data_IF_919109243505
#
_entry.id   IF_919109243505
#
_cell.length_a   1.000
_cell.length_b   1.000
_cell.length_c   1.000
_cell.angle_alpha   90.00
_cell.angle_beta   90.00
_cell.angle_gamma   90.00
#
_symmetry.space_group_name_H-M   'P 1'
#
loop_
_entity.id
_entity.type
_entity.pdbx_description
1 polymer ?
#
# COMPACT_ATOMS: atom_id res chain seq x y z
N UNK A 1 16.84 27.53 10.44
CA UNK A 1 15.48 27.43 10.26
C UNK A 1 15.08 27.77 8.33
N UNK A 2 16.17 27.35 7.34
CA UNK A 2 15.72 27.23 5.76
C UNK A 2 13.90 26.71 5.69
N UNK A 3 13.48 28.28 5.11
CA UNK A 3 12.09 27.64 4.90
C UNK A 3 12.46 26.58 3.73
N UNK A 4 10.97 25.73 3.58
CA UNK A 4 10.60 24.88 2.32
C UNK A 4 10.80 25.53 0.82
N UNK A 5 10.31 26.96 0.86
CA UNK A 5 10.44 27.72 -0.17
C UNK A 5 11.56 28.46 -0.88
N UNK A 6 12.82 27.72 0.09
CA UNK A 6 14.16 28.45 -0.66
C UNK A 6 14.69 27.00 -1.56
N UNK A 7 14.30 26.05 -0.94
CA UNK A 7 14.88 24.93 -1.83
C UNK A 7 13.86 24.32 -3.12
N UNK A 8 12.84 25.37 -3.46
CA UNK A 8 11.81 25.30 -5.00
C UNK A 8 12.17 26.19 -5.57
N UNK A 9 13.49 26.40 -5.58
CA UNK A 9 14.46 27.54 -7.36
C UNK A 9 14.04 26.73 -8.76
N UNK A 10 13.10 27.34 -9.16
CA UNK A 10 12.58 26.74 -10.58
C UNK A 10 11.64 25.33 -10.16
N UNK A 11 10.83 25.05 -10.89
CA UNK A 11 9.64 24.18 -10.90
C UNK A 11 10.41 23.31 -11.84
N UNK A 12 10.83 22.27 -11.32
CA UNK A 12 11.68 20.79 -11.99
C UNK A 12 9.90 20.41 -12.64
N UNK A 13 9.95 20.30 -13.72
CA UNK A 13 9.18 19.58 -14.28
C UNK A 13 8.97 18.33 -14.11
N UNK A 14 8.77 16.86 -13.96
CA UNK A 14 8.96 15.76 -14.04
C UNK A 14 8.71 15.25 -15.70
N UNK A 15 9.60 13.93 -15.89
CA UNK A 15 8.85 13.50 -17.60
C UNK A 15 7.84 13.18 -17.56
N UNK A 16 6.31 13.33 -16.50
CA UNK A 16 4.99 12.74 -16.72
C UNK A 16 4.70 13.88 -17.03
N UNK A 17 5.40 15.53 -16.60
CA UNK A 17 4.83 16.99 -16.63
C UNK A 17 4.11 17.28 -14.85
N UNK A 18 3.76 16.23 -13.62
CA UNK A 18 3.69 16.60 -12.58
C UNK A 18 4.37 17.58 -11.73
N UNK A 19 4.06 18.43 -10.80
CA UNK A 19 5.00 19.04 -9.73
C UNK A 19 5.53 17.55 -8.82
N UNK A 20 6.63 18.07 -8.54
CA UNK A 20 7.50 17.76 -7.61
C UNK A 20 6.80 16.76 -6.58
N UNK A 21 5.79 17.45 -5.55
CA UNK A 21 4.61 16.96 -4.88
C UNK A 21 3.73 17.08 -5.17
N UNK A 22 2.96 16.06 -6.15
CA UNK A 22 1.92 15.47 -6.89
C UNK A 22 1.87 14.21 -6.82
N UNK A 23 0.75 13.43 -6.41
CA UNK A 23 0.26 11.97 -7.38
C UNK A 23 0.05 11.87 -8.49
N UNK A 24 0.72 10.95 -8.92
CA UNK A 24 0.11 9.79 -9.93
C UNK A 24 -1.68 10.05 -9.49
N UNK A 25 -2.69 9.71 -10.98
CA UNK A 25 -3.56 10.05 -11.01
C UNK A 25 -4.11 8.64 -10.40
N UNK A 26 -5.10 8.46 -9.32
CA UNK A 26 -5.15 7.35 -8.41
C UNK A 26 -6.61 7.43 -8.65
N UNK A 27 -6.86 5.74 -9.01
CA UNK A 27 -8.46 5.21 -9.35
C UNK A 27 -7.95 3.57 -8.28
N UNK A 28 -9.57 3.97 -7.72
CA UNK A 28 -9.97 2.58 -6.90
C UNK A 28 -11.39 2.36 -7.06
N UNK A 29 -11.46 0.71 -7.92
CA UNK A 29 -12.49 0.07 -8.62
C UNK A 29 -13.14 -1.16 -7.43
N UNK A 30 -13.46 -0.72 -6.73
CA UNK A 30 -14.56 -1.93 -6.11
C UNK A 30 -15.30 -2.32 -6.29
N UNK A 31 -15.75 -3.88 -6.07
CA UNK A 31 -16.15 -4.99 -6.80
C UNK A 31 -15.76 -5.58 -7.87
N UNK A 32 -14.38 -5.19 -8.37
CA UNK A 32 -13.86 -5.72 -9.29
C UNK A 32 -14.10 -6.85 -9.87
N UNK A 33 -14.03 -8.01 -9.22
CA UNK A 33 -14.40 -9.54 -9.02
C UNK A 33 -15.28 -9.93 -8.59
N UNK A 34 -16.65 -10.47 -8.41
CA UNK A 34 -17.19 -11.33 -7.66
C UNK A 34 -17.71 -12.00 -6.65
N UNK A 35 -16.65 -12.84 -6.80
CA UNK A 35 -16.18 -13.58 -6.16
C UNK A 35 -15.65 -13.76 -4.38
N UNK A 36 -14.68 -12.69 -4.29
CA UNK A 36 -13.96 -12.61 -2.93
C UNK A 36 -15.16 -11.70 -1.99
N UNK A 37 -14.87 -11.73 -0.85
CA UNK A 37 -15.39 -10.73 0.23
C UNK A 37 -14.90 -9.14 0.28
N UNK A 38 -13.87 -9.59 -0.52
CA UNK A 38 -13.63 -7.69 -0.76
C UNK A 38 -12.64 -8.06 -2.16
N UNK A 39 -13.28 -7.62 -3.17
CA UNK A 39 -11.97 -7.28 -4.75
C UNK A 39 -12.48 -5.34 -4.73
N UNK A 40 -10.69 -5.57 -5.43
CA UNK A 40 -10.58 -3.96 -5.48
C UNK A 40 -9.16 -3.79 -6.93
N UNK A 41 -9.90 -3.47 -7.99
CA UNK A 41 -8.44 -2.85 -8.86
C UNK A 41 -8.13 -1.27 -8.25
N UNK A 42 -6.73 -1.14 -7.38
CA UNK A 42 -6.58 0.03 -7.11
C UNK A 42 -5.20 0.03 -8.77
N UNK A 43 -5.36 1.43 -9.42
CA UNK A 43 -4.45 1.94 -10.22
C UNK A 43 -4.01 3.13 -9.57
N UNK A 44 -2.26 3.54 -10.23
CA UNK A 44 -1.51 4.89 -9.97
C UNK A 44 -0.94 4.73 -10.55
N UNK A 45 -1.34 5.89 -11.46
CA UNK A 45 -0.90 5.97 -12.73
C UNK A 45 -0.93 4.35 -13.53
N UNK A 46 0.26 4.02 -14.08
CA UNK A 46 0.29 2.94 -15.15
C UNK A 46 0.59 1.80 -14.25
N UNK A 47 0.64 1.94 -12.67
CA UNK A 47 0.67 0.54 -11.64
C UNK A 47 -0.32 -0.04 -11.84
N UNK A 48 -1.15 -1.10 -11.92
CA UNK A 48 -2.47 -2.24 -11.89
C UNK A 48 -1.71 -2.64 -10.72
N UNK A 49 -2.89 -2.84 -9.40
CA UNK A 49 -2.85 -4.14 -8.50
C UNK A 49 -4.43 -4.30 -8.19
N UNK A 50 -4.10 -5.61 -8.74
CA UNK A 50 -5.85 -6.19 -7.94
C UNK A 50 -5.48 -6.97 -6.53
N UNK A 51 -6.54 -6.56 -5.50
CA UNK A 51 -6.12 -6.72 -4.44
C UNK A 51 -7.79 -7.33 -3.97
N UNK A 52 -7.51 -8.74 -3.38
CA UNK A 52 -8.91 -9.22 -2.93
C UNK A 52 -8.63 -9.80 -1.40
N UNK A 53 -9.29 -9.94 -0.62
CA UNK A 53 -9.82 -10.29 0.63
C UNK A 53 -10.62 -11.49 0.42
N UNK A 54 -10.03 -12.43 1.41
CA UNK A 54 -10.84 -13.84 1.91
C UNK A 54 -11.13 -13.56 3.02
N UNK A 55 -12.38 -13.87 3.47
CA UNK A 55 -12.88 -13.94 5.14
C UNK A 55 -12.57 -15.73 5.19
N UNK A 56 -12.42 -15.91 6.21
CA UNK A 56 -12.51 -17.25 6.63
C UNK A 56 -12.99 -17.35 8.14
N UNK A 57 -14.02 -18.50 8.56
CA UNK A 57 -14.28 -18.56 10.27
C UNK A 57 -13.17 -19.14 10.52
N UNK A 58 -12.33 -19.41 11.74
CA UNK A 58 -10.93 -19.98 12.60
C UNK A 58 -10.06 -18.65 12.25
N UNK A 59 -9.43 -19.52 12.89
CA UNK A 59 -7.74 -19.33 12.08
C UNK A 59 -6.48 -20.06 12.42
N UNK A 60 -5.78 -19.98 12.09
CA UNK A 60 -4.07 -20.71 12.32
C UNK A 60 -4.12 -21.60 13.45
N UNK A 61 -3.42 -22.76 13.22
CA UNK A 61 -2.94 -23.54 14.85
C UNK A 61 -2.59 -22.87 15.41
N UNK A 62 -1.64 -22.04 15.49
CA UNK A 62 -0.75 -21.37 16.33
C UNK A 62 -1.45 -20.17 17.26
N UNK A 63 -2.62 -19.80 16.30
CA UNK A 63 -3.15 -18.47 17.00
C UNK A 63 -4.68 -19.08 17.67
N UNK A 64 -4.92 -20.21 17.36
CA UNK A 64 -6.26 -20.85 18.10
C UNK A 64 -6.33 -20.73 19.69
N UNK A 65 -7.63 -20.61 20.14
CA UNK A 65 -7.66 -20.22 21.73
C UNK A 65 -7.17 -18.92 22.14
N UNK A 66 -6.69 -17.98 21.68
CA UNK A 66 -6.16 -16.83 22.04
C UNK A 66 -7.37 -15.22 21.72
N UNK A 67 -8.44 -16.09 21.38
CA UNK A 67 -9.31 -15.52 21.18
C UNK A 67 -9.61 -13.91 20.41
N UNK A 68 -8.57 -14.29 19.64
CA UNK A 68 -7.75 -13.19 18.69
C UNK A 68 -7.85 -12.91 17.17
N UNK A 69 -8.02 -12.75 16.38
CA UNK A 69 -8.35 -12.97 14.60
C UNK A 69 -6.63 -12.93 14.15
N UNK A 70 -6.39 -12.98 12.93
CA UNK A 70 -5.84 -12.86 12.05
C UNK A 70 -5.89 -12.11 10.75
N UNK A 71 -4.79 -11.34 10.01
CA UNK A 71 -4.72 -11.05 9.03
C UNK A 71 -3.43 -11.23 8.45
N UNK A 72 -3.59 -11.34 6.93
CA UNK A 72 -2.14 -11.73 6.55
C UNK A 72 -2.24 -11.43 4.64
N UNK A 73 -1.58 -11.57 4.35
CA UNK A 73 -1.21 -11.49 2.74
C UNK A 73 -0.29 -11.59 2.05
N UNK A 74 -0.38 -11.85 0.95
CA UNK A 74 0.22 -12.57 -0.15
C UNK A 74 0.44 -11.16 -1.30
N UNK A 75 1.28 -11.76 -2.11
CA UNK A 75 1.82 -10.39 -3.47
C UNK A 75 2.76 -11.54 -4.21
N UNK A 76 1.89 -10.58 -5.38
CA UNK A 76 2.90 -12.02 -6.78
C UNK A 76 2.77 -11.05 -7.55
N UNK A 77 3.44 -10.83 -9.02
CA UNK A 77 3.67 -10.11 -10.09
C UNK A 77 3.47 -11.06 -11.11
N UNK A 78 2.20 -10.61 -11.96
CA UNK A 78 2.22 -11.53 -13.35
C UNK A 78 3.38 -11.29 -13.92
N UNK A 79 3.59 -12.62 -15.22
CA UNK A 79 4.79 -12.58 -15.89
C UNK A 79 5.15 -11.21 -17.05
N UNK A 80 4.03 -10.63 -17.26
CA UNK A 80 4.13 -9.52 -17.78
C UNK A 80 3.84 -8.12 -17.70
N UNK A 81 3.47 -8.09 -16.01
CA UNK A 81 3.64 -6.87 -15.48
C UNK A 81 4.64 -5.80 -15.96
N UNK A 82 6.41 -6.22 -16.29
CA UNK A 82 6.63 -5.50 -16.34
C UNK A 82 6.99 -5.45 -18.19
N UNK A 83 7.90 -4.80 -18.52
CA UNK A 83 8.39 -4.70 -20.12
C UNK A 83 8.63 -6.33 -20.48
N UNK A 84 9.99 -6.29 -19.75
CA UNK A 84 10.53 -7.99 -19.79
C UNK A 84 9.61 -8.75 -19.70
N UNK A 85 9.55 -10.17 -20.01
CA UNK A 85 8.54 -11.06 -19.28
C UNK A 85 9.73 -11.72 -17.70
N UNK A 86 8.88 -11.86 -16.89
CA UNK A 86 9.58 -12.90 -15.73
C UNK A 86 8.93 -14.23 -15.49
N UNK A 87 9.88 -14.81 -15.30
CA UNK A 87 9.20 -16.32 -14.82
C UNK A 87 8.54 -16.28 -13.56
N UNK A 88 7.31 -17.24 -13.55
CA UNK A 88 6.15 -17.07 -12.41
C UNK A 88 6.90 -17.93 -11.20
N UNK A 89 6.91 -17.51 -10.17
CA UNK A 89 7.95 -17.89 -9.09
C UNK A 89 7.38 -19.37 -8.30
N UNK A 90 5.82 -19.64 -8.47
CA UNK A 90 5.60 -20.75 -8.40
C UNK A 90 5.81 -21.86 -9.64
N UNK A 91 6.30 -21.64 -10.69
CA UNK A 91 6.79 -22.51 -11.69
C UNK A 91 8.42 -22.89 -10.85
N UNK A 92 8.47 -21.70 -10.41
CA UNK A 92 10.48 -22.05 -10.18
C UNK A 92 10.23 -23.14 -8.58
N UNK A 93 9.28 -23.36 -7.82
CA UNK A 93 9.37 -23.64 -6.62
C UNK A 93 9.50 -22.85 -5.19
N UNK A 94 9.96 -21.90 -5.74
CA UNK A 94 10.46 -20.96 -4.59
C UNK A 94 9.92 -19.76 -4.90
N UNK A 95 9.68 -19.06 -3.38
CA UNK A 95 8.63 -17.55 -3.52
C UNK A 95 10.49 -16.88 -3.16
N UNK A 96 10.48 -15.39 -4.01
CA UNK A 96 11.91 -14.74 -3.90
C UNK A 96 11.42 -13.86 -2.59
N UNK A 97 12.74 -13.84 -2.19
CA UNK A 97 12.98 -13.06 -0.74
C UNK A 97 12.06 -11.62 -0.67
N UNK A 98 12.12 -10.37 -1.78
CA UNK A 98 11.40 -9.61 -2.18
C UNK A 98 9.80 -9.90 -1.87
N UNK A 99 9.66 -10.83 -2.63
CA UNK A 99 7.70 -11.44 -2.77
C UNK A 99 7.52 -11.57 -1.17
N UNK A 100 8.44 -12.38 -0.58
CA UNK A 100 8.23 -12.48 1.00
C UNK A 100 8.04 -11.18 1.76
N UNK A 101 9.24 -10.45 1.34
CA UNK A 101 9.09 -8.96 2.60
C UNK A 101 7.81 -7.90 2.08
N UNK A 102 7.49 -8.48 0.45
CA UNK A 102 6.36 -7.40 0.44
C UNK A 102 5.04 -7.76 1.52
N UNK A 103 4.78 -9.42 1.20
CA UNK A 103 3.95 -9.72 1.81
C UNK A 103 3.88 -9.42 3.37
N UNK A 104 4.35 -9.54 4.02
CA UNK A 104 5.15 -9.59 5.06
C UNK A 104 4.56 -7.80 5.74
N UNK A 105 5.33 -6.92 4.65
CA UNK A 105 4.73 -5.26 4.43
C UNK A 105 3.66 -5.23 4.70
N UNK A 106 2.68 -5.90 3.70
CA UNK A 106 1.37 -5.62 3.30
C UNK A 106 0.60 -6.04 4.70
N UNK A 107 0.63 -6.80 5.14
CA UNK A 107 0.28 -7.47 6.13
C UNK A 107 0.55 -6.97 7.55
N UNK A 108 1.37 -6.35 7.99
CA UNK A 108 2.25 -5.85 9.11
C UNK A 108 1.02 -4.13 9.23
N UNK A 109 0.96 -3.86 8.06
CA UNK A 109 0.04 -2.57 7.36
C UNK A 109 -1.36 -2.32 7.95
N UNK A 110 -1.68 -3.40 7.69
CA UNK A 110 -3.27 -3.91 7.96
C UNK A 110 -3.71 -4.43 9.14
N UNK A 111 -2.63 -5.21 9.89
CA UNK A 111 -2.76 -5.37 11.54
C UNK A 111 -2.51 -4.25 12.23
N UNK A 112 -1.74 -3.28 11.68
CA UNK A 112 -1.82 -2.00 12.49
C UNK A 112 -2.96 -1.36 12.85
N UNK A 113 -4.09 -1.21 11.55
CA UNK A 113 -5.29 -0.78 11.97
C UNK A 113 -6.66 -1.74 12.18
N UNK A 114 -6.48 -3.07 12.31
CA UNK A 114 -7.06 -3.45 12.96
C UNK A 114 -7.67 -4.29 14.24
N UNK A 115 -8.69 -3.90 15.11
CA UNK A 115 -8.85 -4.67 16.45
C UNK A 115 -8.83 -6.29 15.98
N UNK A 116 -7.62 -7.04 16.59
CA UNK A 116 -7.66 -8.39 16.72
C UNK A 116 -8.96 -9.20 17.55
N UNK A 117 -8.90 -8.41 18.22
CA UNK A 117 -10.12 -9.19 19.44
C UNK A 117 -11.75 -8.78 18.86
N UNK A 118 -11.31 -7.78 18.31
CA UNK A 118 -13.04 -7.32 17.93
C UNK A 118 -13.58 -8.42 16.35
N UNK A 119 -12.17 -8.71 15.47
CA UNK A 119 -12.24 -10.13 14.85
C UNK A 119 -12.47 -11.12 15.27
N UNK A 120 -11.93 -11.09 16.37
CA UNK A 120 -12.30 -12.70 16.82
C UNK A 120 -11.71 -14.01 16.10
N UNK A 121 -11.83 -14.93 16.29
CA UNK A 121 -11.15 -16.21 15.89
C UNK A 121 -11.41 -16.43 14.64
N UNK A 122 -11.09 -15.29 13.54
CA UNK A 122 -11.69 -15.74 12.01
C UNK A 122 -10.43 -14.64 11.06
N UNK A 123 -10.18 -15.10 10.79
CA UNK A 123 -8.96 -14.95 9.42
C UNK A 123 -9.57 -14.18 8.15
N UNK A 124 -8.75 -13.14 8.08
CA UNK A 124 -8.22 -12.41 6.90
C UNK A 124 -7.28 -12.76 5.80
N UNK A 125 -7.16 -13.33 4.91
CA UNK A 125 -6.59 -13.62 3.98
C UNK A 125 -6.43 -12.44 2.83
N UNK A 126 -5.32 -11.52 2.40
CA UNK A 126 -5.23 -10.72 1.53
C UNK A 126 -4.14 -11.22 0.38
N UNK A 127 -4.91 -10.96 -0.89
CA UNK A 127 -3.57 -11.31 -2.21
C UNK A 127 -3.79 -10.10 -3.22
N UNK A 128 -2.47 -9.86 -3.54
CA UNK A 128 -2.13 -8.41 -4.20
C UNK A 128 -1.26 -9.08 -5.22
N UNK A 129 -2.47 -8.56 -6.52
CA UNK A 129 -1.75 -9.32 -8.18
C UNK A 129 -1.01 -8.33 -8.22
N UNK A 130 0.31 -8.27 -8.99
CA UNK A 130 0.24 -6.75 -9.80
C UNK A 130 0.00 -7.34 -11.30
N UNK A 131 -1.06 -6.17 -11.69
CA UNK A 131 -1.34 -6.58 -13.50
C UNK A 131 -0.13 -5.72 -14.26
N UNK A 132 0.27 -4.46 -14.19
CA UNK A 132 0.89 -3.93 -14.33
C UNK A 132 2.28 -2.89 -13.69
N UNK A 133 3.08 -3.03 -13.39
CA UNK A 133 4.26 -2.18 -12.62
C UNK A 133 4.59 -1.23 -13.44
N UNK A 134 4.85 0.46 -12.25
CA UNK A 134 5.29 1.25 -12.80
C UNK A 134 5.63 2.12 -11.63
N UNK A 135 6.95 1.55 -10.80
CA UNK A 135 7.11 1.91 -9.38
C UNK A 135 5.64 1.80 -8.66
N UNK A 136 5.97 1.81 -7.41
CA UNK A 136 5.34 1.97 -6.39
C UNK A 136 4.22 0.90 -5.98
N UNK A 137 4.59 -0.36 -6.70
CA UNK A 137 3.80 -1.53 -6.85
C UNK A 137 3.63 -2.11 -5.26
N UNK A 138 4.39 -1.85 -4.40
CA UNK A 138 3.70 -2.22 -2.68
C UNK A 138 2.86 -1.45 -1.99
N UNK A 139 3.49 -0.01 -2.31
CA UNK A 139 2.74 1.56 -1.74
C UNK A 139 1.12 0.89 -2.03
N UNK A 140 0.69 0.70 -3.54
CA UNK A 140 -0.37 0.60 -4.38
C UNK A 140 -1.18 -0.30 -3.62
N UNK A 141 -0.14 -1.54 -3.47
CA UNK A 141 -1.05 -2.74 -2.87
C UNK A 141 -1.42 -2.58 -1.33
N UNK A 142 -0.85 -2.02 -0.41
CA UNK A 142 -1.60 -1.72 0.72
C UNK A 142 -2.37 -0.97 0.88
N UNK A 143 -2.36 0.59 -0.40
CA UNK A 143 -3.88 1.51 -0.47
C UNK A 143 -4.99 0.40 -0.74
N UNK A 144 -4.63 -0.18 -2.03
CA UNK A 144 -5.99 -0.82 -2.57
C UNK A 144 -6.29 -2.35 -1.46
N UNK A 145 -5.56 -2.62 -0.53
CA UNK A 145 -5.56 -3.94 0.52
C UNK A 145 -6.61 -3.79 1.42
N UNK A 146 -6.50 -2.08 1.82
CA UNK A 146 -6.69 -1.92 2.64
C UNK A 146 -8.60 -1.53 2.20
N UNK A 147 -8.75 -1.19 1.11
CA UNK A 147 -9.76 -1.06 0.58
C UNK A 147 -11.05 -2.31 0.76
N UNK A 148 -10.21 -3.31 0.13
CA UNK A 148 -10.96 -4.68 0.03
C UNK A 148 -10.66 -5.57 1.22
N UNK A 149 -10.23 -5.33 2.19
CA UNK A 149 -10.18 -5.34 3.76
C UNK A 149 -12.01 -4.76 4.16
N UNK A 150 -11.72 -3.51 4.03
CA UNK A 150 -13.48 -2.88 4.38
C UNK A 150 -14.28 -3.57 3.71
N UNK A 151 -14.32 -3.96 2.73
CA UNK A 151 -15.02 -4.78 2.22
C UNK A 151 -15.48 -6.16 2.52
N UNK A 152 -14.68 -6.82 3.00
CA UNK A 152 -14.84 -8.17 3.75
C UNK A 152 -15.50 -8.15 4.80
N UNK A 153 -14.67 -6.94 5.75
CA UNK A 153 -15.56 -6.92 7.16
C UNK A 153 -16.99 -6.68 7.12
N UNK A 154 -17.30 -5.39 5.79
CA UNK A 154 -18.67 -4.93 5.65
C UNK A 154 -19.68 -6.35 5.97
N UNK A 155 -18.96 -7.33 4.40
CA UNK A 155 -19.66 -8.50 4.08
C UNK A 155 -19.20 -9.64 5.50
N UNK A 156 -18.43 -9.71 6.53
CA UNK A 156 -18.46 -10.21 7.68
C UNK A 156 -19.72 -10.00 8.37
N UNK A 157 -20.05 -8.73 8.78
CA UNK A 157 -20.55 -7.80 9.58
C UNK A 157 -22.36 -8.47 9.23
N UNK A 158 -22.98 -8.17 7.16
CA UNK A 158 -23.75 -8.45 6.86
C UNK A 158 -24.22 -9.87 7.14
N UNK A 159 -23.32 -11.20 6.88
CA UNK A 159 -23.36 -11.98 7.13
C UNK A 159 -23.09 -12.75 8.72
N UNK A 160 -23.17 -12.03 9.56
CA UNK A 160 -23.16 -12.21 11.17
C UNK A 160 -22.01 -12.92 11.33
N UNK A 161 -21.35 -13.11 10.98
CA UNK A 161 -19.35 -14.19 11.08
C UNK A 161 -18.51 -12.77 12.03
N UNK A 162 -19.01 -11.64 12.33
CA UNK A 162 -18.59 -10.04 13.56
C UNK A 162 -19.55 -9.11 13.52
N UNK A 163 -19.10 -8.80 14.88
CA UNK A 163 -20.36 -7.98 15.21
C UNK A 163 -20.60 -6.54 14.74
N UNK A 164 -19.16 -6.14 14.28
CA UNK A 164 -19.41 -4.73 13.58
C UNK A 164 -17.88 -4.76 12.62
N UNK A 165 -17.94 -4.09 11.51
CA UNK A 165 -16.76 -3.66 10.97
C UNK A 165 -16.34 -2.33 11.55
N UNK A 166 -17.17 -1.72 11.86
CA UNK A 166 -16.39 -0.54 12.53
C UNK A 166 -15.49 -0.82 13.52
N UNK A 167 -16.24 -1.83 14.73
CA UNK A 167 -15.02 -2.46 15.59
C UNK A 167 -13.89 -2.94 14.94
N UNK A 168 -13.84 -3.47 14.31
CA UNK A 168 -12.41 -4.56 13.95
C UNK A 168 -11.76 -3.30 13.02
N UNK A 169 -12.24 -2.55 11.97
CA UNK A 169 -11.03 -1.50 11.63
C UNK A 169 -11.39 -0.44 12.34
N UNK A 170 -9.97 0.08 13.02
CA UNK A 170 -9.97 1.15 13.38
C UNK A 170 -9.41 2.44 13.32
N UNK A 171 -8.71 2.11 12.30
CA UNK A 171 -8.17 3.34 11.11
C UNK A 171 -8.27 3.19 9.58
N UNK A 172 -7.83 3.88 8.86
CA UNK A 172 -7.34 3.46 7.50
C UNK A 172 -5.97 2.99 7.76
N UNK A 173 -5.22 3.19 6.50
CA UNK A 173 -3.85 2.93 5.99
C UNK A 173 -3.58 3.13 4.75
N UNK A 174 -2.43 3.87 4.26
CA UNK A 174 -2.68 4.21 3.12
C UNK A 174 -1.05 4.22 2.90
N UNK A 175 0.09 3.57 1.48
CA UNK A 175 1.53 3.78 1.88
C UNK A 175 1.38 4.79 0.46
N UNK A 176 2.44 5.28 0.08
CA UNK A 176 3.28 5.78 -0.92
C UNK A 176 4.71 6.00 -1.01
N UNK A 177 5.34 6.15 -2.04
CA UNK A 177 6.52 5.78 -2.34
C UNK A 177 7.11 7.42 -2.57
N UNK A 178 8.57 8.02 -1.93
CA UNK A 178 8.69 9.46 -2.02
C UNK A 178 10.48 8.80 -2.19
N UNK A 179 11.17 10.02 -3.00
CA UNK A 179 12.80 9.79 -2.98
C UNK A 179 13.34 11.19 -3.52
N UNK A 180 14.55 10.87 -3.61
CA UNK A 180 15.68 12.08 -4.20
C UNK A 180 15.79 11.48 -5.48
N UNK A 181 15.49 12.62 -6.42
CA UNK A 181 16.30 12.92 -8.03
C UNK A 181 16.95 14.26 -7.75
N UNK A 182 18.30 13.98 -8.36
CA UNK A 182 18.70 14.80 -8.60
C UNK A 182 18.93 15.77 -7.48
N UNK A 183 19.09 15.39 -6.22
CA UNK A 183 18.79 16.72 -5.04
C UNK A 183 17.33 17.07 -4.61
N UNK A 184 16.32 16.64 -5.43
CA UNK A 184 15.56 17.20 -5.51
C UNK A 184 14.16 16.07 -4.84
N UNK A 185 13.40 16.22 -3.53
CA UNK A 185 12.70 15.36 -3.03
C UNK A 185 11.62 15.27 -3.84
N UNK A 186 10.88 13.74 -4.16
CA UNK A 186 9.56 14.06 -5.08
C UNK A 186 8.96 12.78 -4.49
N UNK A 187 7.34 13.26 -4.70
CA UNK A 187 6.35 12.27 -4.14
C UNK A 187 5.99 11.49 -5.14
N UNK A 188 5.72 10.13 -4.90
CA UNK A 188 5.14 9.07 -5.72
C UNK A 188 5.81 8.92 -7.47
N UNK A 189 7.19 7.87 -7.23
CA UNK A 189 7.73 7.90 -7.85
C UNK A 189 7.10 6.95 -8.88
N UNK A 190 7.35 6.96 -10.33
CA UNK A 190 7.34 5.96 -11.45
C UNK A 190 8.63 5.35 -11.65
N UNK A 191 8.22 4.29 -12.64
CA UNK A 191 9.38 3.08 -12.34
C UNK A 191 10.97 3.59 -12.82
N UNK A 192 10.76 4.86 -14.07
CA UNK A 192 12.33 5.90 -14.33
C UNK A 192 12.73 6.85 -13.93
N UNK A 193 12.01 7.19 -12.79
CA UNK A 193 12.23 7.75 -11.53
C UNK A 193 12.65 7.05 -10.39
N UNK A 194 12.01 6.08 -9.87
CA UNK A 194 12.26 5.14 -8.75
C UNK A 194 13.66 4.41 -9.09
N UNK A 195 14.35 4.04 -10.14
CA UNK A 195 15.41 3.38 -10.70
C UNK A 195 16.92 4.04 -10.56
N UNK A 196 16.24 5.43 -10.88
CA UNK A 196 17.46 6.67 -10.71
C UNK A 196 17.34 7.49 -9.43
N UNK A 197 16.69 6.93 -8.15
CA UNK A 197 16.65 7.40 -7.10
C UNK A 197 17.71 7.36 -6.23
N UNK A 198 18.29 8.52 -6.13
CA UNK A 198 19.53 8.56 -4.72
C UNK A 198 19.22 8.14 -3.56
N UNK A 199 17.88 8.33 -3.10
CA UNK A 199 17.43 7.99 -1.68
C UNK A 199 15.75 7.59 -2.93
N UNK A 200 15.64 6.16 -1.93
CA UNK A 200 14.25 5.22 -2.14
C UNK A 200 13.68 5.05 -0.89
N UNK A 201 12.48 5.98 -0.93
CA UNK A 201 11.81 5.64 0.49
C UNK A 201 10.12 5.63 0.24
N UNK A 202 9.52 4.53 0.83
CA UNK A 202 8.27 4.29 1.22
C UNK A 202 7.54 4.45 2.42
N UNK A 203 6.35 4.66 2.31
CA UNK A 203 6.12 5.17 3.82
C UNK A 203 4.86 5.10 4.12
N UNK A 204 4.19 3.46 4.79
CA UNK A 204 3.09 3.72 5.13
C UNK A 204 2.26 4.37 6.49
N UNK A 205 1.21 4.85 6.77
CA UNK A 205 1.22 5.95 7.32
C UNK A 205 -0.50 5.68 7.88
N UNK A 206 -1.21 5.73 9.17
CA UNK A 206 -2.64 5.44 9.27
C UNK A 206 -3.14 7.25 9.11
N UNK A 207 -4.67 7.04 8.88
CA UNK A 207 -5.37 7.98 8.69
C UNK A 207 -5.74 8.84 10.03
N UNK A 208 -5.74 8.78 10.99
CA UNK A 208 -4.83 9.69 12.10
C UNK A 208 -3.30 10.16 11.76
N UNK A 209 -2.55 9.89 11.45
CA UNK A 209 -1.38 10.52 11.09
C UNK A 209 -0.14 9.98 11.44
N UNK A 210 -0.23 8.75 12.17
CA UNK A 210 0.97 7.57 12.79
C UNK A 210 1.63 7.46 11.39
N UNK A 211 2.52 6.67 11.60
CA UNK A 211 3.43 5.79 11.07
C UNK A 211 3.62 4.47 11.67
N UNK A 212 3.11 3.60 10.25
CA UNK A 212 3.29 2.07 10.76
C UNK A 212 4.75 1.47 10.18
N UNK A 213 4.88 2.12 9.27
CA UNK A 213 6.17 1.85 8.21
C UNK A 213 7.13 2.84 7.37
N UNK A 214 8.44 3.22 8.12
CA UNK A 214 9.73 3.76 7.09
C UNK A 214 10.23 2.66 6.68
N UNK A 215 10.41 2.40 5.22
CA UNK A 215 11.37 1.83 4.88
C UNK A 215 12.31 2.56 3.92
N UNK A 216 13.52 2.95 4.17
CA UNK A 216 14.54 3.88 3.53
C UNK A 216 15.32 3.25 3.12
N UNK A 217 16.07 3.85 1.65
CA UNK A 217 17.63 3.23 1.22
C UNK A 217 17.94 4.51 0.76
N UNK A 218 19.30 4.55 0.99
CA UNK A 218 20.35 5.34 -0.08
C UNK A 218 20.66 4.26 -0.94
N UNK A 219 20.78 4.76 -1.64
CA UNK A 219 21.46 4.14 -3.22
C UNK A 219 22.98 4.71 -3.89
N UNK A 220 22.94 5.38 -3.58
CA UNK A 220 24.09 6.27 -3.65
C UNK A 220 25.09 7.16 -3.34
N UNK A 221 24.49 7.71 -1.93
CA UNK A 221 24.94 8.78 -0.83
C UNK A 221 23.87 8.81 0.16
N UNK A 222 24.68 8.84 1.46
CA UNK A 222 23.94 8.32 2.67
C UNK A 222 22.91 10.20 2.56
N UNK A 223 21.48 9.94 3.45
CA UNK A 223 20.51 11.79 3.02
C UNK A 223 20.74 11.58 4.78
N UNK A 224 20.73 12.72 4.62
CA UNK A 224 20.53 13.75 6.11
C UNK A 224 19.20 13.81 6.83
N UNK A 225 19.50 14.05 8.13
CA UNK A 225 18.21 14.96 9.05
C UNK A 225 17.27 15.56 7.78
N UNK A 226 17.68 16.55 6.99
CA UNK A 226 16.84 17.62 6.87
C UNK A 226 16.30 16.73 5.58
N UNK A 227 16.68 15.94 4.46
CA UNK A 227 16.19 15.06 3.38
C UNK A 227 15.65 14.39 4.06
N UNK A 228 15.36 13.53 5.35
CA UNK A 228 14.11 12.66 5.82
C UNK A 228 13.73 13.36 6.04
N UNK A 229 13.14 14.46 6.74
CA UNK A 229 12.38 15.10 7.26
C UNK A 229 11.30 15.59 5.79
N UNK A 230 11.82 16.57 4.47
CA UNK A 230 11.56 16.82 3.66
C UNK A 230 10.79 15.14 2.63
N UNK A 231 11.52 13.88 2.81
CA UNK A 231 10.65 13.23 2.23
C UNK A 231 9.30 12.57 3.21
N UNK A 232 8.99 12.55 4.21
CA UNK A 232 8.27 12.73 5.16
C UNK A 232 7.06 13.41 5.27
N UNK A 233 7.30 14.81 5.36
CA UNK A 233 6.57 15.34 4.98
C UNK A 233 5.74 15.40 3.49
N UNK A 234 6.31 15.11 2.60
CA UNK A 234 5.62 14.76 1.39
C UNK A 234 4.93 13.68 1.39
N UNK A 235 5.00 12.40 2.12
CA UNK A 235 4.55 11.17 2.10
C UNK A 235 3.42 11.15 2.99
N UNK A 236 3.36 12.32 3.86
CA UNK A 236 2.62 12.69 4.79
C UNK A 236 1.07 13.48 3.81
N UNK A 237 1.62 14.09 3.08
CA UNK A 237 0.76 14.74 2.27
C UNK A 237 0.15 13.95 0.91
N UNK A 238 1.27 13.02 0.88
CA UNK A 238 0.62 12.04 -0.90
C UNK A 238 -0.64 11.04 -0.02
N UNK A 239 -0.05 10.59 1.42
CA UNK A 239 -0.80 9.50 2.31
C UNK A 239 -2.35 10.61 2.53
N UNK A 240 -2.65 11.68 2.48
CA UNK A 240 -3.61 12.07 3.47
C UNK A 240 -4.41 12.03 1.65
N UNK A 241 -4.09 12.30 0.35
CA UNK A 241 -4.70 12.49 -0.97
C UNK A 241 -4.96 10.99 -1.67
N UNK A 242 -4.08 10.05 -0.61
CA UNK A 242 -4.81 8.31 -0.83
C UNK A 242 -5.64 8.12 -0.34
N UNK A 243 -5.74 8.30 1.45
CA UNK A 243 -6.63 8.18 1.97
C UNK A 243 -8.02 9.12 1.84
N UNK A 244 -7.74 10.20 1.35
CA UNK A 244 -9.30 10.88 0.66
C UNK A 244 -10.02 10.07 -0.52
N UNK A 245 -9.03 8.97 -1.56
CA UNK A 245 -9.29 8.38 -2.71
C UNK A 245 -10.04 7.16 -1.77
N UNK A 246 -9.55 6.34 -0.52
CA UNK A 246 -9.92 5.32 -0.58
C UNK A 246 -11.49 5.88 0.22
N UNK A 247 -11.46 6.95 1.03
CA UNK A 247 -12.83 7.01 1.34
C UNK A 247 -14.09 7.38 0.91
N UNK A 248 -13.55 8.38 -0.39
CA UNK A 248 -14.29 8.22 -1.56
C UNK A 248 -14.65 7.13 -2.46
N UNK A 249 -13.68 6.25 -2.77
CA UNK A 249 -14.35 5.08 -2.85
C UNK A 249 -15.33 4.46 -2.50
N UNK A 250 -15.05 3.82 -0.80
CA UNK A 250 -15.70 3.43 0.32
C UNK A 250 -17.19 3.72 0.29
N UNK A 251 -17.42 5.30 0.44
CA UNK A 251 -18.86 6.14 -0.25
C UNK A 251 -19.66 5.70 -1.18
N UNK A 252 -19.19 4.89 -2.23
CA UNK A 252 -20.28 4.89 -3.05
C UNK A 252 -20.10 3.26 -3.15
N UNK A 253 -21.62 2.80 -2.50
CA UNK A 253 -22.17 1.58 -2.62
C UNK A 253 -23.02 1.03 -4.32
#
# INVERSE_FOLDING_TARGET
MVAIKDLLGETMIRTDGRKVDELRPVRITRHFTDVPEGSVLVECGNTRVMCTATFTAGVPRWRKDSGLGWVTAEYAMLPRATADRTDRESVRGKIGGRTHEISRLIGRCLRGVVDMKALGENQVQIDCDVLQADGGTRTASITGAYVALVDAMRWAEKHKHIRSAKRVIKDSVSAVSVGVIDGTPMLDLPYLEDSKAMTDMNVAMTGSGEFIEIQGTAEHRPFDRAELNALLDLAEKGNKELQAAQQSALAQD
#
